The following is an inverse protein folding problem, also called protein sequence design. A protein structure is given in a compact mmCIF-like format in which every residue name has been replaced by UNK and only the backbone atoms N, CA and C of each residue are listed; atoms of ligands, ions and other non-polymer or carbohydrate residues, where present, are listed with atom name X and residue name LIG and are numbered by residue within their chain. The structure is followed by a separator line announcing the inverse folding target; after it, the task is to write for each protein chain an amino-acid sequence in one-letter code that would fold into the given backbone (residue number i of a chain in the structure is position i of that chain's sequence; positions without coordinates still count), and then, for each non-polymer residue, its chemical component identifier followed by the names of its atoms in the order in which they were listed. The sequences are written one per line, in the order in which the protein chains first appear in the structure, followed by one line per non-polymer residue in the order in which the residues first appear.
data_IF_152264108603
#
_entry.id   IF_152264108603
#
_cell.length_a   1.000
_cell.length_b   1.000
_cell.length_c   1.000
_cell.angle_alpha   90.00
_cell.angle_beta   90.00
_cell.angle_gamma   90.00
#
_symmetry.space_group_name_H-M   'P 1'
#
loop_
_entity.id
_entity.type
_entity.pdbx_description
1 polymer ?
#
# COMPACT_ATOMS: atom_id res chain seq x y z
N UNK A 1 32.74 -2.66 -3.88
CA UNK A 1 32.53 -2.23 -5.44
C UNK A 1 31.85 -1.06 -6.37
N UNK A 2 31.96 -1.32 -7.10
CA UNK A 2 32.15 -0.40 -8.32
C UNK A 2 31.14 -0.37 -9.40
N UNK A 3 30.73 0.44 -10.16
CA UNK A 3 29.88 0.05 -11.52
C UNK A 3 31.43 -0.10 -12.24
N UNK A 4 31.73 -1.04 -13.21
CA UNK A 4 32.50 -1.10 -14.17
C UNK A 4 33.45 -2.72 -13.44
N UNK A 5 33.34 -2.63 -12.38
CA UNK A 5 33.60 -3.97 -11.72
C UNK A 5 33.46 -5.15 -12.53
N UNK A 6 34.71 -5.94 -12.02
CA UNK A 6 34.14 -7.44 -12.96
C UNK A 6 34.53 -8.64 -11.70
N UNK A 7 33.16 -9.20 -11.54
CA UNK A 7 33.24 -10.18 -10.46
C UNK A 7 33.88 -11.60 -11.51
N UNK A 8 34.81 -12.45 -11.12
CA UNK A 8 35.15 -13.46 -11.31
C UNK A 8 35.87 -13.67 -12.97
N UNK A 9 35.94 -12.40 -13.48
CA UNK A 9 36.84 -12.21 -15.29
C UNK A 9 35.02 -12.46 -15.95
N UNK A 10 34.41 -12.78 -15.51
CA UNK A 10 32.61 -12.62 -16.03
C UNK A 10 31.77 -11.75 -16.19
N UNK A 11 31.34 -11.30 -14.64
CA UNK A 11 29.74 -10.81 -14.15
C UNK A 11 30.65 -9.17 -14.53
N UNK A 12 30.38 -8.19 -15.04
CA UNK A 12 30.27 -6.76 -15.14
C UNK A 12 29.40 -6.22 -14.46
N UNK A 13 29.86 -5.60 -13.35
CA UNK A 13 28.52 -4.70 -12.86
C UNK A 13 28.38 -3.26 -13.43
N UNK A 14 27.15 -2.73 -13.80
CA UNK A 14 26.83 -1.74 -14.99
C UNK A 14 26.52 -0.70 -13.97
N UNK A 15 24.91 -1.07 -12.91
CA UNK A 15 24.79 0.24 -12.30
C UNK A 15 23.98 -0.60 -10.53
N UNK A 16 24.13 -0.03 -9.24
CA UNK A 16 23.32 -0.39 -8.87
C UNK A 16 21.94 0.06 -9.09
N UNK A 17 21.14 -1.71 -8.17
CA UNK A 17 19.21 -1.64 -8.83
C UNK A 17 18.95 -1.56 -7.24
N UNK A 18 19.74 -1.58 -6.01
CA UNK A 18 19.03 -2.13 -4.54
C UNK A 18 20.15 -1.72 -3.92
N UNK A 19 19.94 -2.27 -2.73
CA UNK A 19 20.93 -2.40 -1.43
C UNK A 19 19.96 -2.42 0.14
N UNK A 20 20.00 -3.60 0.63
CA UNK A 20 19.47 -3.89 1.97
C UNK A 20 20.37 -4.66 2.84
N UNK A 21 20.13 -4.97 4.07
CA UNK A 21 20.98 -5.53 4.61
C UNK A 21 21.65 -6.47 4.64
N UNK A 22 21.45 -7.44 3.63
CA UNK A 22 22.28 -8.62 3.20
C UNK A 22 23.27 -8.32 2.14
N UNK A 23 22.52 -7.83 1.55
CA UNK A 23 23.46 -7.12 0.30
C UNK A 23 23.19 -6.21 -1.06
N UNK A 24 24.18 -6.12 -1.66
CA UNK A 24 23.86 -4.91 -2.79
C UNK A 24 23.50 -5.42 -4.45
N UNK A 25 22.40 -5.54 -4.70
CA UNK A 25 22.06 -5.51 -5.83
C UNK A 25 22.66 -5.00 -6.95
N UNK A 26 23.29 -5.25 -7.93
CA UNK A 26 23.31 -4.45 -9.42
C UNK A 26 22.83 -5.29 -10.66
N UNK A 27 22.51 -4.88 -11.55
CA UNK A 27 22.35 -5.09 -12.77
C UNK A 27 23.92 -5.32 -13.47
N UNK A 28 24.09 -6.08 -14.21
CA UNK A 28 25.45 -6.45 -14.66
C UNK A 28 25.23 -7.71 -15.92
N UNK A 29 26.05 -7.52 -16.91
CA UNK A 29 26.48 -8.38 -17.78
C UNK A 29 27.72 -9.40 -17.70
N UNK A 30 27.09 -10.91 -17.88
CA UNK A 30 27.63 -11.98 -17.97
C UNK A 30 28.74 -12.00 -19.36
N UNK A 31 29.67 -11.92 -19.56
CA UNK A 31 30.33 -11.95 -20.88
C UNK A 31 30.92 -12.53 -21.29
N UNK A 32 30.35 -13.93 -20.67
CA UNK A 32 30.74 -14.98 -21.47
C UNK A 32 29.58 -15.76 -22.45
N UNK A 33 28.55 -15.31 -22.01
CA UNK A 33 27.11 -15.87 -22.97
C UNK A 33 26.37 -14.26 -23.18
N UNK A 34 26.67 -13.09 -23.00
CA UNK A 34 26.39 -12.00 -23.86
C UNK A 34 24.53 -12.00 -23.54
N UNK A 35 24.71 -12.01 -21.94
CA UNK A 35 23.14 -11.67 -21.83
C UNK A 35 23.28 -10.34 -20.37
N UNK A 36 22.34 -9.62 -20.37
CA UNK A 36 21.79 -9.07 -18.62
C UNK A 36 21.69 -9.92 -17.72
N UNK A 37 21.72 -9.74 -16.32
CA UNK A 37 21.90 -10.26 -15.44
C UNK A 37 21.58 -9.20 -14.33
N UNK A 38 21.19 -9.73 -12.69
CA UNK A 38 21.03 -9.14 -11.95
C UNK A 38 22.25 -9.59 -10.65
N UNK A 39 23.06 -8.67 -10.11
CA UNK A 39 23.76 -10.05 -9.37
C UNK A 39 23.86 -9.03 -7.82
N UNK A 40 22.81 -10.50 -7.20
CA UNK A 40 23.18 -9.80 -5.57
C UNK A 40 24.56 -10.58 -4.82
N UNK A 41 25.37 -9.20 -4.25
CA UNK A 41 26.48 -9.39 -3.50
C UNK A 41 26.65 -9.51 -2.25
N UNK A 42 26.94 -9.89 -1.47
CA UNK A 42 26.80 -9.69 0.25
C UNK A 42 27.45 -9.18 0.54
N UNK A 43 26.81 -8.10 1.91
CA UNK A 43 27.55 -7.38 2.47
C UNK A 43 29.01 -7.85 3.53
N UNK A 44 29.91 -7.55 3.67
CA UNK A 44 31.87 -7.76 4.16
C UNK A 44 30.80 -8.61 5.53
N UNK A 45 30.00 -7.69 6.29
CA UNK A 45 29.55 -8.78 7.53
C UNK A 45 29.05 -9.84 7.77
N UNK A 46 28.36 -9.81 6.28
CA UNK A 46 27.69 -10.73 6.13
C UNK A 46 28.18 -12.42 5.46
N UNK A 47 29.56 -11.61 4.83
CA UNK A 47 30.20 -12.66 4.25
C UNK A 47 31.02 -13.33 5.14
N UNK A 48 31.78 -12.64 6.42
CA UNK A 48 32.55 -12.79 7.33
C UNK A 48 32.03 -14.00 7.94
N UNK A 49 30.18 -14.45 8.24
CA UNK A 49 29.85 -14.62 9.18
C UNK A 49 29.69 -16.60 8.43
N UNK A 50 30.27 -17.59 8.61
CA UNK A 50 30.74 -18.81 8.09
C UNK A 50 29.14 -19.74 7.79
N UNK A 51 28.52 -19.53 8.93
CA UNK A 51 26.86 -20.07 9.08
C UNK A 51 26.09 -19.39 8.12
N UNK A 52 26.46 -18.00 8.57
CA UNK A 52 25.36 -17.20 7.34
C UNK A 52 25.59 -17.37 5.66
N UNK A 53 26.83 -17.82 5.46
CA UNK A 53 27.48 -18.18 4.21
C UNK A 53 26.48 -19.15 3.82
N UNK A 54 26.74 -20.41 4.70
CA UNK A 54 26.25 -22.21 4.28
C UNK A 54 25.31 -22.02 3.91
N UNK A 55 24.29 -21.22 4.80
CA UNK A 55 22.83 -20.75 5.08
C UNK A 55 22.04 -20.55 3.48
N UNK A 56 23.14 -19.32 3.35
CA UNK A 56 22.53 -18.80 1.67
C UNK A 56 23.53 -19.79 0.55
N UNK A 57 24.26 -20.53 0.86
CA UNK A 57 24.65 -21.28 -0.05
C UNK A 57 23.68 -22.57 -0.26
N UNK A 58 23.23 -22.89 0.59
CA UNK A 58 22.32 -24.23 1.21
C UNK A 58 20.55 -23.61 0.24
N UNK A 59 20.46 -22.07 0.84
CA UNK A 59 19.23 -21.69 -0.05
C UNK A 59 19.04 -21.18 -1.88
N UNK A 60 20.59 -21.01 -2.04
CA UNK A 60 20.63 -20.68 -3.32
C UNK A 60 20.97 -21.45 -4.12
N UNK A 61 20.89 -23.08 -3.57
CA UNK A 61 20.96 -24.19 -4.22
C UNK A 61 19.30 -24.37 -4.37
N UNK A 62 18.77 -24.55 -3.31
CA UNK A 62 17.11 -24.94 -3.23
C UNK A 62 16.39 -24.16 -4.15
N UNK A 63 16.58 -22.74 -4.19
CA UNK A 63 15.68 -22.10 -4.86
C UNK A 63 15.94 -22.25 -6.77
N UNK A 64 17.46 -22.45 -6.55
CA UNK A 64 17.95 -22.45 -8.35
C UNK A 64 17.63 -24.09 -8.93
N UNK A 65 16.94 -24.90 -7.66
CA UNK A 65 16.02 -26.07 -8.24
C UNK A 65 14.37 -25.90 -8.91
N UNK A 66 14.31 -24.80 -8.52
CA UNK A 66 13.10 -23.69 -8.61
C UNK A 66 12.42 -23.39 -10.23
N UNK A 67 11.92 -24.71 -10.70
CA UNK A 67 11.63 -23.95 -12.59
C UNK A 67 9.55 -23.26 -11.92
N UNK A 68 9.76 -22.16 -12.46
CA UNK A 68 8.46 -21.65 -12.21
C UNK A 68 8.26 -20.29 -12.99
N UNK A 69 7.40 -19.56 -13.69
CA UNK A 69 7.58 -18.22 -14.50
C UNK A 69 7.57 -17.37 -13.39
N UNK A 70 6.75 -17.28 -12.82
CA UNK A 70 6.67 -16.42 -11.11
C UNK A 70 7.85 -16.65 -10.65
N UNK A 71 8.54 -16.90 -10.81
CA UNK A 71 10.29 -17.06 -9.36
C UNK A 71 11.10 -16.43 -10.44
N UNK A 72 11.81 -15.72 -10.20
CA UNK A 72 13.51 -14.89 -9.96
C UNK A 72 14.10 -16.12 -10.59
N UNK A 73 14.62 -16.66 -11.76
CA UNK A 73 15.36 -17.50 -12.05
C UNK A 73 16.91 -17.31 -11.71
N UNK A 74 17.18 -18.61 -11.25
CA UNK A 74 18.34 -18.00 -10.43
C UNK A 74 19.91 -18.93 -11.20
N UNK A 75 20.54 -18.32 -12.23
CA UNK A 75 21.55 -18.69 -12.62
C UNK A 75 22.93 -19.21 -12.72
N UNK A 76 23.26 -18.87 -11.17
CA UNK A 76 25.15 -18.90 -10.48
C UNK A 76 24.74 -18.40 -9.79
N UNK A 77 26.05 -18.97 -8.89
CA UNK A 77 26.55 -18.59 -7.69
C UNK A 77 27.99 -18.96 -7.51
N UNK A 78 28.76 -17.57 -6.81
CA UNK A 78 30.24 -17.78 -7.58
C UNK A 78 30.79 -16.98 -5.75
N UNK A 79 31.99 -16.86 -5.49
CA UNK A 79 32.98 -16.34 -4.89
C UNK A 79 33.70 -15.59 -5.19
N UNK A 80 34.13 -14.14 -4.79
CA UNK A 80 35.39 -13.03 -5.17
C UNK A 80 36.21 -13.02 -4.40
N UNK A 81 37.44 -13.24 -4.57
CA UNK A 81 38.32 -13.12 -3.24
C UNK A 81 39.31 -11.81 -4.03
N UNK A 82 39.84 -11.18 -3.35
CA UNK A 82 40.36 -9.66 -3.88
C UNK A 82 41.20 -9.34 -2.68
N UNK A 83 42.77 -9.53 -2.62
CA UNK A 83 43.34 -9.48 -1.09
C UNK A 83 42.74 -10.48 -0.49
N UNK A 84 42.87 -9.77 1.10
CA UNK A 84 42.38 -9.96 2.09
C UNK A 84 40.55 -10.28 2.33
N UNK A 85 40.32 -9.54 1.07
CA UNK A 85 39.02 -9.40 1.16
C UNK A 85 38.13 -10.48 0.45
N UNK A 86 37.03 -11.39 0.87
CA UNK A 86 36.49 -12.37 0.23
C UNK A 86 34.69 -12.22 -0.06
N UNK A 87 33.96 -11.88 -0.86
CA UNK A 87 32.86 -12.35 -0.32
C UNK A 87 32.06 -13.29 -1.88
N UNK A 88 30.43 -13.32 -1.13
CA UNK A 88 29.79 -14.08 -2.17
C UNK A 88 28.62 -13.52 -2.65
N UNK A 89 28.38 -13.98 -3.95
CA UNK A 89 27.53 -13.64 -5.12
C UNK A 89 26.78 -14.57 -5.64
N UNK A 90 24.98 -13.70 -6.55
CA UNK A 90 24.49 -14.77 -6.64
C UNK A 90 24.47 -13.74 -8.02
N UNK A 91 23.96 -14.91 -9.01
CA UNK A 91 23.95 -14.21 -10.85
C UNK A 91 22.22 -14.81 -10.54
N UNK A 92 21.35 -13.79 -10.95
CA UNK A 92 19.88 -14.54 -11.16
C UNK A 92 19.21 -13.50 -12.63
N UNK A 93 18.48 -13.73 -13.04
CA UNK A 93 17.46 -13.00 -14.06
C UNK A 93 17.09 -11.88 -13.64
N UNK A 94 17.64 -10.86 -14.86
CA UNK A 94 17.34 -9.61 -14.59
C UNK A 94 15.87 -8.97 -15.55
N UNK A 95 15.27 -8.94 -14.32
CA UNK A 95 13.47 -8.42 -14.69
C UNK A 95 13.63 -7.25 -15.22
N UNK A 96 13.31 -7.53 -16.33
CA UNK A 96 12.92 -5.82 -16.83
C UNK A 96 11.66 -5.81 -16.46
N UNK A 97 11.53 -4.77 -15.72
CA UNK A 97 10.02 -3.86 -14.90
C UNK A 97 9.87 -3.21 -13.90
N UNK A 98 9.15 -2.70 -12.69
CA UNK A 98 8.92 -2.40 -11.98
C UNK A 98 8.98 -3.40 -10.59
N UNK A 99 8.98 -3.46 -9.19
CA UNK A 99 8.63 -3.33 -8.10
C UNK A 99 7.13 -3.03 -8.01
N UNK A 100 6.37 -4.52 -7.47
CA UNK A 100 4.74 -3.64 -7.02
C UNK A 100 5.49 -2.58 -6.25
N UNK A 101 5.71 -2.27 -5.40
CA UNK A 101 5.62 -1.03 -4.31
C UNK A 101 5.75 0.23 -5.20
N UNK A 102 6.94 0.13 -6.78
CA UNK A 102 6.71 1.95 -7.18
C UNK A 102 5.18 1.72 -7.49
N UNK A 103 4.81 0.52 -8.38
CA UNK A 103 3.36 0.32 -9.11
C UNK A 103 2.38 1.11 -8.07
N UNK A 104 2.55 0.67 -6.75
CA UNK A 104 1.15 1.42 -5.77
C UNK A 104 1.67 2.53 -5.45
N UNK A 105 3.09 3.50 -5.40
CA UNK A 105 3.14 4.70 -5.52
C UNK A 105 2.32 5.68 -6.67
N UNK A 106 2.14 5.03 -7.59
CA UNK A 106 1.52 5.78 -8.91
C UNK A 106 0.22 5.64 -8.48
N UNK A 107 -0.49 4.92 -7.42
CA UNK A 107 -1.91 4.49 -7.50
C UNK A 107 -2.13 3.20 -7.64
N UNK A 108 -3.46 2.70 -7.61
CA UNK A 108 -3.82 1.05 -7.19
C UNK A 108 -4.33 0.91 -8.43
N UNK A 109 -3.58 -0.11 -8.65
CA UNK A 109 -3.68 -0.77 -10.20
C UNK A 109 -5.40 -1.81 -10.08
N UNK A 110 -6.30 -1.74 -11.26
CA UNK A 110 -7.13 -2.62 -11.73
C UNK A 110 -7.53 -3.48 -11.16
N UNK A 111 -8.61 -3.62 -10.27
CA UNK A 111 -9.12 -4.93 -9.54
C UNK A 111 -8.83 -6.46 -10.22
N UNK A 112 -8.68 -6.28 -11.45
CA UNK A 112 -8.85 -7.76 -12.68
C UNK A 112 -6.92 -7.92 -12.39
N UNK A 113 -6.43 -6.60 -12.73
CA UNK A 113 -4.80 -7.00 -12.89
C UNK A 113 -4.00 -7.11 -11.38
N UNK A 114 -4.77 -6.78 -10.37
CA UNK A 114 -4.31 -7.00 -8.90
C UNK A 114 -4.53 -8.61 -8.35
N UNK A 115 -5.46 -8.82 -8.93
CA UNK A 115 -6.19 -10.33 -8.80
C UNK A 115 -5.74 -11.10 -9.67
N UNK A 116 -4.83 -10.84 -10.74
CA UNK A 116 -4.31 -11.75 -11.60
C UNK A 116 -2.59 -12.10 -11.11
N UNK A 117 -1.91 -11.04 -10.21
CA UNK A 117 -0.79 -10.66 -9.90
C UNK A 117 -0.66 -11.79 -8.55
N UNK A 118 -1.61 -11.58 -7.62
CA UNK A 118 -1.77 -12.22 -6.50
C UNK A 118 -2.40 -13.72 -6.55
N UNK A 119 -2.90 -14.31 -8.01
CA UNK A 119 -2.97 -15.37 -8.70
C UNK A 119 -1.55 -15.99 -9.42
N UNK A 120 -0.56 -15.20 -9.29
CA UNK A 120 0.94 -15.52 -10.15
C UNK A 120 1.52 -15.50 -8.60
N UNK A 121 1.66 -14.71 -7.61
CA UNK A 121 2.50 -14.88 -6.76
C UNK A 121 1.95 -16.17 -6.15
N UNK A 122 0.76 -16.66 -5.83
CA UNK A 122 0.20 -17.88 -5.35
C UNK A 122 1.10 -19.47 -6.36
N UNK A 123 1.14 -18.85 -7.70
CA UNK A 123 1.28 -20.33 -8.52
C UNK A 123 3.06 -20.36 -7.40
N UNK A 124 3.92 -18.89 -7.62
CA UNK A 124 5.12 -19.33 -7.21
C UNK A 124 5.44 -20.24 -5.43
N UNK A 125 4.38 -19.33 -5.05
CA UNK A 125 4.71 -20.13 -3.38
C UNK A 125 4.00 -21.40 -2.85
N UNK A 126 3.05 -21.72 -3.84
CA UNK A 126 2.86 -23.27 -4.48
C UNK A 126 4.20 -24.00 -4.97
N UNK A 127 5.08 -23.61 -5.71
CA UNK A 127 5.81 -24.56 -5.83
C UNK A 127 6.89 -24.45 -5.04
N UNK A 128 7.19 -23.30 -4.95
CA UNK A 128 8.32 -23.23 -3.00
C UNK A 128 8.10 -24.19 -2.38
N UNK A 129 6.63 -24.04 -1.84
CA UNK A 129 6.31 -24.59 -0.63
C UNK A 129 6.23 -26.35 -0.58
N UNK A 130 5.85 -26.58 -2.26
CA UNK A 130 5.80 -28.17 -2.52
C UNK A 130 7.70 -28.78 -2.19
N UNK A 131 8.40 -27.78 -2.61
CA UNK A 131 9.99 -28.05 -2.68
C UNK A 131 10.44 -27.69 -1.14
N UNK A 132 10.01 -27.46 -0.17
CA UNK A 132 10.26 -27.24 1.39
C UNK A 132 11.00 -25.55 1.41
N UNK A 133 10.51 -24.83 0.60
CA UNK A 133 10.99 -23.51 0.94
C UNK A 133 10.01 -22.72 1.27
N UNK A 134 10.35 -22.10 2.42
CA UNK A 134 9.47 -21.06 2.94
C UNK A 134 10.15 -19.48 2.25
N UNK A 135 8.91 -18.42 1.53
CA UNK A 135 9.68 -17.48 1.59
C UNK A 135 10.05 -16.39 2.54
N UNK A 136 9.36 -16.33 3.68
CA UNK A 136 9.13 -15.37 4.58
C UNK A 136 9.78 -13.98 4.37
N UNK A 137 9.57 -13.82 3.19
CA UNK A 137 9.70 -12.27 2.91
C UNK A 137 9.13 -11.48 1.86
N UNK A 138 7.26 -11.65 1.99
CA UNK A 138 6.38 -11.45 0.68
C UNK A 138 5.99 -9.98 1.16
N UNK A 139 6.39 -8.99 0.23
CA UNK A 139 5.94 -7.24 0.36
C UNK A 139 5.86 -7.10 -0.92
N UNK A 140 5.72 -5.71 -1.65
CA UNK A 140 5.24 -5.02 -2.67
C UNK A 140 7.19 -5.10 -3.34
N UNK A 141 7.73 -4.74 -2.31
CA UNK A 141 9.54 -4.60 -2.74
C UNK A 141 9.92 -6.09 -3.64
N UNK A 142 9.38 -7.07 -3.15
CA UNK A 142 10.01 -8.58 -3.58
C UNK A 142 9.06 -8.87 -4.87
N UNK A 143 8.09 -7.82 -5.28
CA UNK A 143 7.66 -8.88 -5.99
C UNK A 143 7.89 -7.97 -8.01
N UNK A 144 8.20 -8.06 -8.96
CA UNK A 144 8.55 -7.27 -9.75
C UNK A 144 7.06 -7.40 -10.57
N UNK A 145 6.64 -6.20 -11.29
CA UNK A 145 5.97 -6.67 -12.62
C UNK A 145 6.66 -6.62 -13.62
N UNK A 146 6.60 -7.49 -14.70
CA UNK A 146 7.58 -7.35 -15.88
C UNK A 146 6.75 -6.40 -16.72
N UNK A 147 7.35 -6.13 -17.63
CA UNK A 147 6.75 -5.30 -18.95
C UNK A 147 5.70 -5.66 -20.28
N UNK A 148 5.29 -7.16 -19.77
CA UNK A 148 4.37 -8.10 -19.93
C UNK A 148 3.42 -7.91 -19.15
N UNK A 149 3.32 -7.17 -17.93
CA UNK A 149 2.18 -7.22 -17.28
C UNK A 149 2.16 -8.15 -16.21
N UNK A 150 3.38 -9.35 -16.08
CA UNK A 150 3.23 -10.40 -15.43
C UNK A 150 3.89 -10.22 -13.79
N UNK A 151 3.44 -11.01 -12.76
CA UNK A 151 3.81 -10.62 -11.41
C UNK A 151 5.28 -11.85 -11.25
N UNK A 152 6.54 -11.48 -10.94
CA UNK A 152 7.62 -12.74 -11.08
C UNK A 152 8.12 -12.31 -9.29
N UNK A 153 8.27 -13.44 -8.33
CA UNK A 153 8.86 -13.11 -6.64
C UNK A 153 10.25 -12.85 -7.10
N UNK A 154 10.47 -12.40 -6.29
CA UNK A 154 12.32 -12.43 -5.59
C UNK A 154 12.70 -12.63 -5.00
N UNK A 155 13.99 -12.88 -4.26
CA UNK A 155 14.82 -12.86 -3.19
C UNK A 155 13.92 -13.90 -2.03
N UNK A 156 13.52 -15.21 -2.34
CA UNK A 156 13.16 -16.27 -1.97
C UNK A 156 14.34 -16.47 -0.06
N UNK A 157 13.56 -16.00 0.77
CA UNK A 157 14.12 -16.10 1.92
C UNK A 157 15.79 -15.95 2.75
N UNK A 158 16.44 -15.76 1.18
CA UNK A 158 17.83 -16.11 1.70
C UNK A 158 18.95 -15.18 3.01
N UNK A 159 17.75 -14.07 3.45
CA UNK A 159 18.13 -12.98 4.16
C UNK A 159 17.66 -13.27 5.38
N UNK A 160 16.94 -14.38 6.11
CA UNK A 160 15.86 -14.33 7.06
C UNK A 160 16.73 -15.35 7.93
N UNK A 161 17.22 -16.28 6.99
CA UNK A 161 17.91 -17.44 8.20
C UNK A 161 19.03 -17.20 8.92
N UNK A 162 19.56 -15.63 8.10
CA UNK A 162 20.69 -15.42 9.03
C UNK A 162 20.23 -14.97 10.51
N UNK A 163 19.42 -14.31 10.31
CA UNK A 163 18.49 -14.08 12.18
C UNK A 163 17.39 -14.90 12.53
N UNK A 164 17.95 -16.43 12.83
CA UNK A 164 17.28 -17.09 13.77
C UNK A 164 16.96 -16.72 14.88
N UNK A 165 17.45 -15.43 16.02
CA UNK A 165 16.65 -14.69 16.73
C UNK A 165 16.29 -13.44 16.39
N UNK A 166 14.91 -13.33 16.57
CA UNK A 166 14.40 -12.27 16.89
C UNK A 166 14.09 -11.58 17.97
N UNK A 167 15.56 -11.26 18.45
CA UNK A 167 15.81 -10.78 19.70
C UNK A 167 15.66 -8.80 18.89
N UNK A 168 15.16 -8.00 19.25
CA UNK A 168 14.86 -6.91 19.12
C UNK A 168 16.29 -6.69 19.43
N UNK A 169 16.81 -6.66 18.07
CA UNK A 169 18.39 -6.40 17.59
C UNK A 169 18.70 -5.37 17.72
N UNK A 170 19.55 -4.38 18.07
CA UNK A 170 20.19 -2.64 18.69
C UNK A 170 20.10 -2.06 16.94
N UNK A 171 19.90 -2.70 16.03
CA UNK A 171 20.22 -2.34 14.20
C UNK A 171 19.04 -2.56 13.05
N UNK A 172 18.82 -1.32 13.41
CA UNK A 172 17.10 -1.04 12.64
C UNK A 172 17.15 -1.75 11.31
N UNK A 173 17.54 -2.92 11.09
CA UNK A 173 17.27 -3.38 10.04
C UNK A 173 15.43 -4.41 9.94
N UNK A 174 15.03 -4.87 11.10
CA UNK A 174 13.40 -5.02 11.22
C UNK A 174 12.28 -4.12 10.50
N UNK A 175 13.08 -3.00 10.37
CA UNK A 175 11.74 -1.47 10.13
C UNK A 175 10.88 -1.74 8.54
N UNK A 176 11.63 -2.42 8.03
CA UNK A 176 10.84 -2.36 6.31
C UNK A 176 10.30 -3.54 6.14
N UNK A 177 10.47 -4.85 6.95
CA UNK A 177 9.15 -5.75 6.43
C UNK A 177 8.08 -6.22 7.33
N UNK A 178 8.67 -5.80 8.86
CA UNK A 178 7.58 -5.44 9.99
C UNK A 178 6.31 -5.53 9.83
N UNK A 179 5.48 -4.64 8.85
CA UNK A 179 4.05 -4.61 8.50
C UNK A 179 3.84 -5.66 7.37
N UNK A 180 4.56 -6.91 7.13
CA UNK A 180 3.95 -8.10 6.51
C UNK A 180 4.43 -9.34 7.08
N UNK A 181 4.88 -9.20 8.26
CA UNK A 181 5.28 -10.36 8.74
C UNK A 181 4.01 -11.14 9.89
N UNK A 182 4.02 -12.73 9.58
CA UNK A 182 2.75 -13.19 10.43
C UNK A 182 2.98 -13.45 11.80
N UNK A 183 2.11 -13.75 12.94
CA UNK A 183 2.23 -13.53 14.35
C UNK A 183 3.44 -14.05 15.06
N UNK A 184 3.33 -15.88 13.69
CA UNK A 184 4.32 -16.91 14.82
C UNK A 184 6.18 -16.09 14.32
N UNK A 185 6.29 -15.34 13.14
CA UNK A 185 7.62 -14.86 12.70
C UNK A 185 7.99 -13.95 14.25
N UNK A 186 7.18 -13.43 15.12
CA UNK A 186 7.26 -12.80 15.88
C UNK A 186 7.33 -13.21 17.06
N UNK A 187 6.85 -14.36 17.83
CA UNK A 187 6.81 -15.59 18.95
C UNK A 187 8.09 -16.32 18.90
N UNK A 188 8.50 -16.49 17.58
CA UNK A 188 9.64 -17.75 17.62
C UNK A 188 9.40 -18.87 17.37
N UNK A 189 7.94 -19.02 17.18
CA UNK A 189 7.50 -20.40 16.98
C UNK A 189 7.90 -21.19 15.64
N UNK A 190 7.59 -22.45 15.43
CA UNK A 190 7.77 -22.85 13.73
C UNK A 190 7.06 -22.41 12.94
N UNK A 191 7.65 -21.59 11.56
CA UNK A 191 7.85 -21.28 10.46
C UNK A 191 7.50 -22.39 9.18
N UNK A 192 6.06 -22.21 8.60
CA UNK A 192 5.70 -23.16 7.49
C UNK A 192 5.11 -22.23 6.53
N UNK A 193 4.85 -22.69 5.62
CA UNK A 193 4.50 -21.85 4.07
C UNK A 193 3.17 -21.02 4.90
N UNK A 194 2.63 -20.86 6.00
CA UNK A 194 1.44 -20.33 6.59
C UNK A 194 1.55 -19.17 6.56
N UNK A 195 3.33 -18.82 6.86
CA UNK A 195 3.35 -17.14 7.02
C UNK A 195 3.21 -16.33 5.83
N UNK A 196 4.16 -17.32 4.67
CA UNK A 196 4.07 -16.22 3.22
C UNK A 196 2.43 -16.23 2.78
N UNK A 197 1.30 -16.80 3.29
CA UNK A 197 -0.16 -17.13 3.23
C UNK A 197 -0.52 -15.59 3.87
N UNK A 198 -0.18 -15.41 5.20
CA UNK A 198 -0.71 -14.43 5.42
C UNK A 198 0.31 -12.82 5.08
N UNK A 199 1.43 -12.98 4.91
CA UNK A 199 2.14 -11.93 4.03
C UNK A 199 1.10 -11.74 2.92
N UNK A 200 0.78 -12.81 2.02
CA UNK A 200 0.08 -12.54 0.93
C UNK A 200 -1.41 -11.93 1.24
N UNK A 201 -1.85 -12.21 2.72
CA UNK A 201 -2.88 -11.74 2.76
C UNK A 201 -3.34 -9.75 3.27
N UNK A 202 -1.78 -9.60 4.27
CA UNK A 202 -1.76 -8.37 3.80
C UNK A 202 -1.31 -7.75 2.78
N UNK A 203 -0.78 -7.94 2.08
CA UNK A 203 -0.45 -7.61 0.17
C UNK A 203 -1.81 -7.81 -0.55
N UNK A 204 -2.74 -8.47 -0.03
CA UNK A 204 -4.01 -8.67 -0.68
C UNK A 204 -4.95 -7.64 -0.10
N UNK A 205 -5.14 -7.30 0.85
CA UNK A 205 -5.79 -6.41 1.66
C UNK A 205 -5.66 -4.97 1.10
N UNK A 206 -3.78 -4.75 1.55
CA UNK A 206 -3.33 -3.59 0.60
C UNK A 206 -3.79 -3.23 -0.67
N UNK A 207 -3.55 -4.58 -1.63
CA UNK A 207 -4.51 -4.16 -3.37
C UNK A 207 -5.96 -3.88 -3.31
N UNK A 208 -6.67 -4.12 -2.62
CA UNK A 208 -8.13 -4.01 -2.69
C UNK A 208 -8.52 -2.57 -1.78
N UNK A 209 -7.25 -1.88 -0.83
CA UNK A 209 -7.75 -0.67 -0.16
C UNK A 209 -6.82 0.61 -0.49
N UNK A 210 -5.73 0.02 -0.95
CA UNK A 210 -5.04 0.67 -1.27
C UNK A 210 -3.86 1.40 0.45
N UNK A 211 -4.35 0.58 1.15
CA UNK A 211 -3.65 0.63 2.60
C UNK A 211 -3.28 -0.64 3.70
N UNK A 212 -2.04 -0.60 4.39
CA UNK A 212 -1.86 -1.96 4.77
C UNK A 212 -3.24 -2.20 5.96
N UNK A 213 -3.86 -3.60 6.26
CA UNK A 213 -4.44 -3.99 7.66
C UNK A 213 -3.94 -3.40 8.71
N UNK A 214 -3.10 -3.05 8.86
CA UNK A 214 -2.09 -2.48 10.25
C UNK A 214 -0.98 -1.68 9.95
N UNK A 215 -0.90 -0.06 10.62
CA UNK A 215 -0.23 0.91 10.74
C UNK A 215 0.51 1.22 11.86
N UNK A 216 1.49 1.53 12.35
CA UNK A 216 1.90 1.80 13.21
C UNK A 216 3.35 2.50 13.68
N UNK A 217 3.93 3.65 14.40
CA UNK A 217 4.92 4.08 14.46
C UNK A 217 6.47 3.85 15.44
N UNK A 218 5.98 2.64 15.30
CA UNK A 218 7.06 1.71 16.49
C UNK A 218 6.87 -0.04 15.85
N UNK A 219 7.91 -0.92 15.91
CA UNK A 219 8.09 -1.61 15.78
C UNK A 219 7.77 -2.65 17.03
N UNK A 220 7.49 -2.43 18.05
CA UNK A 220 6.72 -2.79 19.17
C UNK A 220 5.05 -3.06 18.76
N UNK A 221 4.38 -1.68 18.54
CA UNK A 221 2.91 -1.12 18.30
C UNK A 221 3.12 -2.28 16.94
N UNK A 222 3.86 -2.55 15.83
CA UNK A 222 3.74 -2.76 14.26
C UNK A 222 3.19 -4.47 15.11
N UNK A 223 4.57 -5.10 15.66
CA UNK A 223 4.29 -6.27 16.14
C UNK A 223 3.09 -6.42 17.47
N UNK A 224 2.49 -5.45 17.72
CA UNK A 224 1.24 -6.00 18.69
C UNK A 224 0.04 -6.13 18.39
N UNK A 225 -0.04 -5.11 16.85
CA UNK A 225 -0.94 -5.24 16.36
C UNK A 225 -1.23 -6.49 15.10
N UNK A 226 -0.25 -7.20 14.98
CA UNK A 226 0.10 -7.99 14.13
C UNK A 226 -0.20 -9.61 15.20
N UNK A 227 0.01 -9.30 16.24
CA UNK A 227 -0.15 -10.94 17.00
C UNK A 227 -1.57 -10.42 17.89
N UNK A 228 -2.40 -9.24 17.81
CA UNK A 228 -3.50 -9.16 18.77
C UNK A 228 -4.68 -8.30 18.33
N UNK A 229 -4.32 -7.27 16.99
CA UNK A 229 -5.66 -6.63 16.51
C UNK A 229 -6.75 -7.04 15.63
N UNK A 230 -7.55 -7.27 15.81
CA UNK A 230 -8.54 -7.52 14.58
C UNK A 230 -8.10 -6.94 13.16
N UNK A 231 -7.70 -7.58 12.04
CA UNK A 231 -7.60 -6.96 11.32
C UNK A 231 -9.00 -6.31 10.61
N UNK A 232 -8.88 -4.71 9.86
CA UNK A 232 -9.94 -4.24 9.19
C UNK A 232 -10.75 -5.16 8.23
N UNK A 233 -12.17 -5.05 7.86
CA UNK A 233 -12.71 -5.77 6.56
C UNK A 233 -12.56 -5.48 5.60
N UNK A 234 -12.29 -5.72 4.66
CA UNK A 234 -11.85 -5.32 3.28
C UNK A 234 -13.85 -5.57 2.80
N UNK A 235 -13.65 -3.72 2.47
CA UNK A 235 -15.14 -3.53 1.84
C UNK A 235 -15.30 -3.76 0.53
N UNK A 236 -16.00 -4.75 0.08
CA UNK A 236 -16.33 -5.46 -1.42
C UNK A 236 -17.72 -5.97 -1.45
N UNK A 237 -18.18 -5.74 -2.63
CA UNK A 237 -19.58 -6.41 -2.92
C UNK A 237 -19.33 -7.94 -3.01
N UNK A 238 -17.85 -8.56 -3.46
CA UNK A 238 -18.07 -10.14 -2.93
C UNK A 238 -17.81 -10.73 -1.61
N UNK A 239 -18.24 -11.52 -1.05
CA UNK A 239 -18.21 -11.63 0.02
C UNK A 239 -17.20 -13.03 0.46
N UNK A 240 -16.93 -13.63 -0.64
CA UNK A 240 -15.88 -14.66 -1.08
C UNK A 240 -14.90 -13.92 -1.01
N UNK A 241 -14.54 -12.59 -1.40
CA UNK A 241 -13.61 -12.39 -1.46
C UNK A 241 -12.51 -11.53 0.52
N UNK A 242 -14.03 -10.91 0.67
CA UNK A 242 -13.91 -10.35 2.07
C UNK A 242 -14.00 -11.60 3.04
N UNK A 243 -13.91 -12.55 2.83
CA UNK A 243 -13.45 -14.13 4.05
C UNK A 243 -12.41 -14.88 3.77
N UNK A 244 -11.82 -14.56 2.40
CA UNK A 244 -10.91 -14.89 1.96
C UNK A 244 -9.82 -14.22 2.56
N UNK A 245 -9.51 -13.19 2.56
CA UNK A 245 -9.04 -12.32 3.20
C UNK A 245 -8.53 -11.85 5.15
N UNK A 246 -9.95 -12.29 5.28
CA UNK A 246 -10.41 -12.30 6.68
C UNK A 246 -9.27 -13.55 7.51
N UNK A 247 -9.57 -15.12 6.36
CA UNK A 247 -8.88 -16.01 6.96
C UNK A 247 -7.73 -15.85 6.52
N UNK A 248 -6.60 -15.25 5.61
CA UNK A 248 -5.58 -14.89 5.12
C UNK A 248 -4.48 -14.35 6.50
N UNK A 249 -5.44 -13.70 6.74
CA UNK A 249 -4.81 -12.49 8.38
C UNK A 249 -5.63 -12.99 9.52
N UNK A 250 -5.67 -14.65 9.52
CA UNK A 250 -6.06 -15.20 10.90
C UNK A 250 -4.86 -15.26 11.82
N UNK A 251 -4.84 -14.86 12.95
CA UNK A 251 -3.48 -15.08 14.19
C UNK A 251 -3.22 -16.55 14.47
N UNK A 252 -3.79 -17.82 14.09
CA UNK A 252 -3.25 -18.70 14.26
C UNK A 252 -3.49 -19.34 12.73
N UNK A 253 -2.00 -19.91 12.64
CA UNK A 253 -1.42 -20.45 11.04
C UNK A 253 -2.68 -21.80 10.86
N UNK A 254 -3.28 -22.04 11.66
CA UNK A 254 -4.28 -23.54 11.38
C UNK A 254 -5.75 -22.73 10.75
N UNK A 255 -6.35 -21.67 11.08
CA UNK A 255 -6.92 -21.10 10.83
C UNK A 255 -7.12 -20.26 9.63
N UNK A 256 -5.90 -20.58 8.58
CA UNK A 256 -5.68 -19.96 7.61
C UNK A 256 -5.89 -20.83 6.30
N UNK A 257 -5.87 -20.71 5.08
CA UNK A 257 -5.84 -21.31 3.82
C UNK A 257 -4.58 -22.84 3.84
N UNK A 258 -4.82 -23.49 3.87
CA UNK A 258 -4.02 -25.06 3.60
C UNK A 258 -2.92 -24.63 3.21
N UNK A 259 -3.17 -24.24 1.79
CA UNK A 259 -2.14 -24.09 0.57
C UNK A 259 -1.99 -22.92 -0.13
N UNK A 260 -1.56 -22.29 -1.22
CA UNK A 260 -1.32 -20.92 -1.79
C UNK A 260 -2.05 -21.70 -3.42
N UNK A 261 -2.33 -23.32 -3.46
CA UNK A 261 -3.23 -23.68 -4.78
C UNK A 261 -4.60 -23.46 -3.91
N UNK A 262 -4.93 -23.57 -2.71
CA UNK A 262 -6.44 -23.27 -2.38
C UNK A 262 -6.39 -22.52 -2.21
N UNK A 263 -5.81 -20.67 -2.19
CA UNK A 263 -5.97 -19.09 -2.17
C UNK A 263 -6.26 -18.88 -3.44
N UNK A 264 -5.33 -19.83 -4.32
CA UNK A 264 -5.51 -19.26 -6.03
C UNK A 264 -6.81 -19.63 -6.48
N UNK A 265 -7.16 -21.20 -6.08
CA UNK A 265 -8.70 -21.63 -6.49
C UNK A 265 -9.77 -20.61 -6.32
N UNK A 266 -9.59 -20.06 -4.74
CA UNK A 266 -10.66 -19.56 -4.43
C UNK A 266 -10.96 -17.70 -5.60
N UNK A 267 -9.21 -17.30 -5.41
CA UNK A 267 -9.42 -16.11 -6.10
C UNK A 267 -10.01 -16.31 -7.92
N UNK A 268 -10.05 -17.43 -8.52
CA UNK A 268 -10.24 -17.95 -9.55
C UNK A 268 -12.55 -16.98 -9.44
N UNK A 269 -12.94 -17.61 -8.34
CA UNK A 269 -14.17 -17.51 -8.18
C UNK A 269 -14.66 -15.89 -7.82
N UNK A 270 -13.37 -15.22 -7.51
CA UNK A 270 -13.67 -13.54 -7.26
C UNK A 270 -14.04 -12.94 -8.67
N UNK A 271 -15.37 -11.93 -8.50
CA UNK A 271 -16.03 -11.12 -9.68
C UNK A 271 -14.50 -10.03 -9.75
N UNK A 272 -14.04 -9.71 -10.43
CA UNK A 272 -13.10 -8.45 -10.88
C UNK A 272 -13.76 -7.21 -11.12
N UNK A 273 -14.15 -6.33 -10.24
CA UNK A 273 -14.46 -4.69 -10.46
C UNK A 273 -15.91 -4.69 -9.27
N UNK A 274 -15.92 -5.24 -8.40
CA UNK A 274 -16.59 -5.83 -7.08
C UNK A 274 -16.16 -5.12 -6.13
N UNK A 275 -15.20 -4.58 -5.94
CA UNK A 275 -14.22 -3.82 -4.78
C UNK A 275 -15.29 -2.40 -4.71
N UNK A 276 -15.68 -2.07 -3.72
CA UNK A 276 -16.71 -1.15 -3.47
C UNK A 276 -15.01 -0.31 -3.47
N UNK A 277 -14.95 1.30 -4.06
CA UNK A 277 -13.63 1.93 -3.69
C UNK A 277 -13.55 2.08 -1.84
N UNK A 278 -12.65 2.22 -1.24
CA UNK A 278 -12.94 2.10 -0.19
C UNK A 278 -13.46 3.62 0.37
N UNK A 279 -14.02 3.71 1.57
CA UNK A 279 -14.35 5.03 1.94
C UNK A 279 -13.10 6.36 1.80
N UNK A 280 -13.06 6.85 1.42
CA UNK A 280 -11.83 7.93 1.42
C UNK A 280 -11.66 8.03 3.20
N UNK A 281 -10.65 8.34 3.46
CA UNK A 281 -10.56 8.39 4.85
C UNK A 281 -10.76 9.95 5.16
N UNK A 282 -11.40 10.23 6.12
CA UNK A 282 -11.31 11.64 6.66
C UNK A 282 -10.02 12.60 6.51
N UNK A 283 -8.79 12.47 6.39
CA UNK A 283 -7.78 12.70 5.87
C UNK A 283 -7.79 13.08 4.64
N UNK A 284 -8.14 11.93 3.43
CA UNK A 284 -8.02 11.79 2.31
C UNK A 284 -9.05 12.90 1.69
N UNK A 285 -10.47 12.85 1.99
CA UNK A 285 -11.10 13.81 1.99
C UNK A 285 -10.90 15.17 2.30
N UNK A 286 -9.95 15.56 3.34
CA UNK A 286 -9.70 16.92 3.52
C UNK A 286 -8.29 17.41 2.87
N UNK A 287 -7.39 16.39 1.95
CA UNK A 287 -6.75 16.62 1.04
C UNK A 287 -7.68 17.21 0.05
N UNK A 288 -8.85 16.42 -0.16
CA UNK A 288 -9.48 16.84 -1.53
C UNK A 288 -10.07 18.19 -1.62
N UNK A 289 -10.82 18.24 -0.26
CA UNK A 289 -11.32 19.36 0.15
C UNK A 289 -9.99 21.11 -0.05
N UNK A 290 -8.74 20.60 0.62
CA UNK A 290 -7.44 21.53 -0.09
C UNK A 290 -7.29 21.68 -0.81
N UNK A 291 -6.94 20.63 -1.72
CA UNK A 291 -6.91 20.48 -3.47
C UNK A 291 -7.76 21.26 -3.98
N UNK A 292 -9.72 21.80 -3.63
CA UNK A 292 -10.11 22.47 -4.43
C UNK A 292 -10.00 23.86 -4.02
N UNK A 293 -9.64 24.05 -2.67
CA UNK A 293 -9.39 25.62 -1.93
C UNK A 293 -8.16 25.97 -2.97
N UNK A 294 -7.17 25.43 -3.11
CA UNK A 294 -6.01 25.94 -4.13
C UNK A 294 -6.98 26.44 -5.62
N UNK A 295 -7.14 25.10 -6.28
CA UNK A 295 -8.16 25.75 -7.22
C UNK A 295 -9.25 26.97 -7.69
N UNK A 296 -9.51 26.98 -6.32
CA UNK A 296 -10.35 28.47 -6.60
C UNK A 296 -9.74 29.66 -6.27
N UNK A 297 -8.43 29.79 -5.28
CA UNK A 297 -7.16 30.46 -5.22
C UNK A 297 -6.43 31.18 -6.62
N UNK A 298 -6.09 29.82 -7.52
CA UNK A 298 -5.51 30.38 -8.68
C UNK A 298 -6.38 30.73 -9.73
N UNK A 299 -7.58 31.00 -9.64
CA UNK A 299 -8.24 31.98 -10.40
C UNK A 299 -10.28 30.77 -10.91
N UNK A 300 -10.39 29.87 -10.21
CA UNK A 300 -11.02 28.77 -10.56
C UNK A 300 -12.51 28.38 -9.69
N UNK A 301 -13.33 29.84 -9.05
CA UNK A 301 -14.01 29.76 -7.86
C UNK A 301 -14.94 28.46 -8.39
N UNK A 302 -15.56 28.74 -9.79
CA UNK A 302 -16.63 27.79 -10.34
C UNK A 302 -15.95 26.61 -10.51
N UNK A 303 -14.95 26.05 -10.15
CA UNK A 303 -14.52 24.69 -10.37
C UNK A 303 -14.26 24.13 -8.87
N UNK A 304 -13.81 24.91 -8.13
CA UNK A 304 -13.90 25.63 -6.33
C UNK A 304 -15.24 24.33 -5.95
N UNK A 305 -16.44 24.76 -6.25
CA UNK A 305 -17.74 25.02 -5.81
C UNK A 305 -17.94 23.42 -6.51
N UNK A 306 -18.23 23.67 -7.81
CA UNK A 306 -18.22 21.69 -7.87
C UNK A 306 -17.82 20.47 -7.43
N UNK A 307 -16.13 20.80 -7.08
CA UNK A 307 -15.51 19.58 -5.84
C UNK A 307 -16.04 19.74 -5.01
N UNK A 308 -16.18 20.85 -4.49
CA UNK A 308 -16.60 20.75 -2.74
C UNK A 308 -18.37 20.62 -2.87
N UNK A 309 -19.02 20.43 -3.53
CA UNK A 309 -20.75 19.93 -3.43
C UNK A 309 -20.06 18.39 -3.89
N UNK A 310 -19.09 17.90 -4.47
CA UNK A 310 -19.47 16.75 -4.54
C UNK A 310 -18.79 16.22 -3.46
N UNK A 311 -18.01 16.50 -2.68
CA UNK A 311 -17.47 16.26 -0.86
C UNK A 311 -17.73 16.02 -0.49
N UNK A 312 -19.25 17.00 -0.22
CA UNK A 312 -19.68 17.39 1.13
C UNK A 312 -20.61 15.79 1.42
N UNK A 313 -21.45 15.33 0.87
CA UNK A 313 -22.15 13.78 0.47
C UNK A 313 -20.92 12.89 1.09
N UNK A 314 -19.79 12.44 0.82
CA UNK A 314 -18.53 11.89 1.10
C UNK A 314 -18.23 12.08 2.70
N UNK A 315 -18.23 13.16 2.75
CA UNK A 315 -18.36 13.42 4.30
C UNK A 315 -18.97 13.30 5.20
N UNK A 316 -20.24 13.83 4.99
CA UNK A 316 -21.64 13.61 5.58
C UNK A 316 -21.73 12.07 5.86
N UNK A 317 -21.70 10.87 4.82
CA UNK A 317 -21.45 9.57 4.74
C UNK A 317 -20.54 9.25 5.90
N UNK A 318 -19.24 9.03 6.07
CA UNK A 318 -18.02 9.06 6.58
C UNK A 318 -18.04 9.57 8.20
N UNK A 319 -17.80 11.15 8.19
CA UNK A 319 -18.05 11.64 9.56
C UNK A 319 -19.35 11.68 10.24
N UNK A 320 -19.69 12.11 9.35
CA UNK A 320 -21.62 12.43 9.77
C UNK A 320 -22.13 13.35 9.22
N UNK A 321 -23.09 14.10 9.68
CA UNK A 321 -23.63 15.33 8.85
C UNK A 321 -23.38 16.18 10.09
N UNK A 322 -23.44 16.06 10.97
CA UNK A 322 -23.12 16.95 12.28
C UNK A 322 -21.44 17.14 12.56
N UNK A 323 -20.79 16.22 12.38
CA UNK A 323 -19.55 16.32 12.29
C UNK A 323 -18.48 17.88 11.88
N UNK A 324 -17.73 18.10 12.72
CA UNK A 324 -16.74 19.44 12.19
C UNK A 324 -16.44 19.85 11.09
N UNK A 325 -15.91 18.43 10.22
CA UNK A 325 -15.14 18.54 9.41
C UNK A 325 -16.17 18.38 7.75
N UNK A 326 -17.57 18.12 8.69
CA UNK A 326 -18.22 17.62 7.09
C UNK A 326 -18.68 19.18 7.77
N UNK A 327 -18.81 20.15 8.45
CA UNK A 327 -19.61 21.50 8.28
C UNK A 327 -18.54 22.28 8.07
N UNK A 328 -17.34 22.14 8.40
CA UNK A 328 -16.18 23.14 7.54
C UNK A 328 -16.31 22.96 6.15
N UNK A 329 -16.70 21.81 5.85
CA UNK A 329 -16.36 22.07 4.17
C UNK A 329 -17.74 22.37 3.59
N UNK A 330 -18.88 22.55 4.49
CA UNK A 330 -20.47 23.23 4.08
C UNK A 330 -19.94 24.98 3.92
N UNK A 331 -19.13 25.31 4.94
CA UNK A 331 -18.40 26.68 5.11
C UNK A 331 -17.68 27.60 3.62
N UNK A 332 -16.92 25.97 3.68
CA UNK A 332 -15.45 26.41 2.40
C UNK A 332 -16.49 26.70 1.23
N UNK A 333 -17.46 25.77 0.96
CA UNK A 333 -18.24 25.88 -0.36
C UNK A 333 -19.42 26.58 -0.37
N UNK A 334 -19.67 27.91 0.94
CA UNK A 334 -20.10 29.12 0.93
C UNK A 334 -19.14 30.11 0.81
N UNK A 335 -18.00 30.10 1.14
CA UNK A 335 -17.13 31.23 0.56
C UNK A 335 -16.69 31.13 -0.83
N UNK A 336 -16.48 29.60 -1.40
CA UNK A 336 -16.55 29.54 -2.51
C UNK A 336 -17.46 30.47 -3.83
N UNK A 337 -18.74 29.77 -3.05
CA UNK A 337 -20.21 29.91 -4.05
C UNK A 337 -19.99 31.88 -4.00
N UNK A 338 -19.70 32.07 -2.60
CA UNK A 338 -19.34 34.30 -2.71
C UNK A 338 -18.49 34.67 -3.68
N UNK A 339 -17.72 34.11 -3.99
CA UNK A 339 -16.01 34.56 -4.74
C UNK A 339 -16.73 34.28 -5.97
N UNK A 340 -17.82 33.01 -6.37
CA UNK A 340 -18.24 32.95 -7.81
C UNK A 340 -19.16 33.80 -8.02
N UNK A 341 -19.40 34.38 -7.54
CA UNK A 341 -20.40 35.72 -7.99
C UNK A 341 -22.42 35.12 -7.36
N UNK A 342 -21.81 33.87 -6.68
CA UNK A 342 -23.23 33.56 -6.27
C UNK A 342 -23.72 33.33 -4.67
N UNK A 343 -23.53 35.20 -4.38
CA UNK A 343 -23.69 35.26 -2.89
C UNK A 343 -25.15 34.96 -2.31
N UNK A 344 -26.23 35.28 -2.95
CA UNK A 344 -27.49 34.74 -2.54
C UNK A 344 -27.43 32.98 -1.94
N UNK A 345 -27.15 32.14 -2.68
CA UNK A 345 -26.57 30.84 -2.49
C UNK A 345 -26.00 30.62 -1.37
N UNK A 346 -24.70 31.49 -0.98
CA UNK A 346 -23.39 31.02 0.00
C UNK A 346 -24.71 31.49 0.97
N UNK A 347 -25.47 32.54 1.31
CA UNK A 347 -25.57 33.33 2.51
C UNK A 347 -27.07 32.60 3.00
N UNK A 348 -27.99 31.87 1.43
CA UNK A 348 -29.02 30.58 1.83
C UNK A 348 -28.22 29.84 2.77
N UNK A 349 -27.11 29.07 2.35
CA UNK A 349 -26.13 28.23 2.76
C UNK A 349 -25.79 28.06 4.62
N UNK A 350 -25.13 29.14 4.67
CA UNK A 350 -24.84 29.53 5.82
C UNK A 350 -25.87 29.98 6.84
N UNK A 351 -27.21 30.54 6.57
CA UNK A 351 -28.47 30.29 7.44
C UNK A 351 -28.43 29.30 7.73
N UNK A 352 -28.47 28.39 7.00
CA UNK A 352 -29.09 26.61 7.29
C UNK A 352 -27.74 26.10 8.09
N UNK A 353 -26.20 26.47 8.10
CA UNK A 353 -25.60 26.16 8.61
C UNK A 353 -25.23 26.62 10.02
N UNK A 354 -25.75 27.43 10.51
CA UNK A 354 -25.02 27.98 11.56
C UNK A 354 -26.07 27.76 12.89
N UNK A 355 -27.23 27.14 12.82
CA UNK A 355 -27.89 26.20 14.19
C UNK A 355 -27.21 24.83 13.83
N UNK A 356 -26.38 24.19 13.21
CA UNK A 356 -25.34 23.08 13.12
C UNK A 356 -23.99 23.33 13.64
N UNK A 357 -23.83 24.58 13.73
CA UNK A 357 -22.56 25.15 14.75
C UNK A 357 -22.63 25.84 15.54
N UNK A 358 -23.82 25.31 16.52
CA UNK A 358 -24.08 26.38 18.04
C UNK A 358 -22.80 25.37 18.58
N UNK A 359 -22.77 24.53 18.29
CA UNK A 359 -21.34 23.79 19.78
C UNK A 359 -20.13 24.40 19.50
N UNK A 360 -19.87 24.78 18.18
CA UNK A 360 -18.34 25.18 17.58
C UNK A 360 -17.95 26.51 17.84
N UNK A 361 -17.79 27.41 18.58
CA UNK A 361 -17.65 28.66 18.78
C UNK A 361 -17.13 29.61 17.67
N UNK A 362 -15.83 28.92 17.28
CA UNK A 362 -14.77 29.78 16.76
C UNK A 362 -15.03 29.57 14.96
N UNK A 363 -16.19 28.16 14.62
CA UNK A 363 -16.70 27.59 13.51
C UNK A 363 -17.86 28.78 12.97
N UNK A 364 -18.47 29.21 14.20
CA UNK A 364 -19.87 29.84 14.29
C UNK A 364 -19.60 30.97 13.94
N UNK A 365 -19.00 31.76 14.64
CA UNK A 365 -18.64 33.10 14.74
C UNK A 365 -18.07 33.67 12.93
N UNK A 366 -17.11 32.58 12.65
CA UNK A 366 -16.53 32.63 11.47
C UNK A 366 -17.79 32.60 10.23
N UNK A 367 -18.52 31.69 10.43
CA UNK A 367 -19.60 32.10 9.58
C UNK A 367 -20.65 32.80 9.85
N UNK A 368 -20.84 33.24 10.59
CA UNK A 368 -21.42 34.42 10.91
C UNK A 368 -21.41 35.70 10.41
N UNK A 369 -19.84 36.14 10.64
CA UNK A 369 -18.91 37.34 9.81
C UNK A 369 -19.26 37.38 8.44
N UNK A 370 -19.21 35.55 8.00
CA UNK A 370 -19.46 36.17 6.29
C UNK A 370 -20.53 36.01 5.88
N UNK A 371 -21.57 35.79 6.54
CA UNK A 371 -23.12 35.72 6.27
C UNK A 371 -23.60 37.29 6.36
N UNK A 372 -23.24 38.29 7.44
CA UNK A 372 -22.95 39.26 7.63
C UNK A 372 -22.25 40.54 6.65
N UNK A 373 -21.72 39.83 6.67
CA UNK A 373 -20.77 40.57 5.15
C UNK A 373 -21.53 40.48 3.54
N UNK A 374 -22.09 39.13 3.56
CA UNK A 374 -22.61 38.94 2.45
C UNK A 374 -24.19 39.49 1.79
N UNK A 375 -24.75 39.97 3.56
CA UNK A 375 -25.89 40.02 3.63
C UNK A 375 -26.20 42.10 2.98
N UNK A 376 -24.83 42.59 3.62
CA UNK A 376 -24.71 44.33 3.75
C UNK A 376 -24.28 44.41 2.59
N UNK A 377 -23.39 43.30 1.48
CA UNK A 377 -22.93 43.93 0.14
C UNK A 377 -24.03 44.63 -0.98
N UNK A 378 -23.50 44.91 -1.45
CA UNK A 378 -24.24 46.07 -2.96
C UNK A 378 -25.00 45.40 -3.99
N UNK A 379 -25.10 44.35 -3.78
CA UNK A 379 -25.54 42.87 -4.54
C UNK A 379 -27.16 42.46 -3.55
N UNK A 380 -28.15 43.28 -3.37
CA UNK A 380 -28.76 42.45 -2.64
C UNK A 380 -29.38 41.26 -2.58
N UNK A 381 -30.28 40.95 -2.28
CA UNK A 381 -30.48 39.05 -2.22
C UNK A 381 -31.30 38.70 -3.24
N UNK A 382 -29.98 37.96 -4.55
CA UNK A 382 -30.71 38.06 -5.78
C UNK A 382 -31.69 36.72 -5.51
N UNK A 383 -33.24 37.11 -6.11
CA UNK A 383 -34.16 36.04 -5.75
C UNK A 383 -34.05 34.57 -6.22
N UNK A 384 -33.29 33.96 -6.95
CA UNK A 384 -33.27 33.02 -7.48
C UNK A 384 -32.19 31.36 -6.73
N UNK A 385 -31.44 31.93 -5.78
CA UNK A 385 -30.15 30.82 -5.36
C UNK A 385 -31.06 30.71 -4.02
N UNK A 386 -31.81 29.37 -4.01
CA UNK A 386 -31.64 28.55 -2.96
C UNK A 386 -30.44 27.55 -2.38
N UNK A 387 -30.31 26.93 -1.38
CA UNK A 387 -29.03 26.17 -1.22
C UNK A 387 -29.11 25.54 -2.03
N UNK A 388 -28.24 24.72 -2.51
CA UNK A 388 -28.22 23.06 -3.78
C UNK A 388 -28.62 22.30 -2.62
N UNK A 389 -29.64 21.03 -3.17
CA UNK A 389 -31.03 20.39 -3.48
C UNK A 389 -30.41 19.14 -2.45
N UNK A 390 -29.19 19.09 -2.39
CA UNK A 390 -28.38 18.08 -1.54
C UNK A 390 -28.12 18.37 -0.56
N UNK A 391 -28.20 19.76 0.53
CA UNK A 391 -27.10 20.18 1.27
C UNK A 391 -28.49 20.25 2.29
N UNK A 392 -29.66 20.47 1.32
CA UNK A 392 -31.01 20.74 2.32
C UNK A 392 -31.15 18.94 3.13
N UNK A 393 -31.23 18.33 2.16
CA UNK A 393 -31.40 17.05 2.58
C UNK A 393 -30.75 16.38 4.00
N UNK A 394 -29.22 16.75 3.72
CA UNK A 394 -28.05 16.92 5.11
C UNK A 394 -28.36 17.53 6.18
N UNK A 395 -28.95 18.59 5.98
CA UNK A 395 -29.05 19.61 7.54
C UNK A 395 -30.44 19.39 7.77
N UNK A 396 -31.11 18.38 7.90
CA UNK A 396 -32.46 18.19 8.20
C UNK A 396 -33.64 19.06 8.11
N UNK A 397 -33.67 20.02 6.14
CA UNK A 397 -35.07 20.71 6.04
C UNK A 397 -35.68 19.07 5.46
N UNK A 398 -35.93 18.25 6.07
CA UNK A 398 -37.20 17.37 5.42
C UNK A 398 -38.03 17.90 4.47
N UNK A 399 -39.02 17.61 3.57
CA UNK A 399 -40.36 18.48 3.06
C UNK A 399 -40.95 18.91 3.88
N UNK A 400 -41.72 19.77 4.09
CA UNK A 400 -43.00 19.94 5.17
C UNK A 400 -43.94 19.85 3.82
N UNK A 401 -44.75 18.34 4.11
CA UNK A 401 -45.57 18.40 3.73
C UNK A 401 -46.99 19.47 4.09
N UNK A 402 -47.30 20.15 2.77
CA UNK A 402 -48.54 21.24 3.37
C UNK A 402 -49.37 21.04 2.24
#
# INVERSE_FOLDING_TARGET
MRAGDVLDGRYRLDRELGRGGFGVVWAAHDRTIDRPVAVKVLTEENASDEEAVQRFIREAKTVGSLTNPHIVTLHDYGRVQDGAWSTHYLVMELVSGRPLSAVLKDGLPEHALALKWVRQVCKALDAAHRSGVVHRDIKPENIMISGSGDAKVLDFGIARLLSQSVGITSTGSVIGTAPYLAPECWSGASIDGRADLYALGVLLYQLCTGRRPFTADTPVAMMYQHLHDTPPTVRTTDPALAALVAQLLAKDPADRPADAAEVRRRLRDVRPGLLAPDDPSPEQLRRRADQAWRIGAEGEPGMAVQVLEALIPEFARICGPADLRTLRTCHDLAVWLARAGRQGAAAALLRELLPALAGEPAAYEDARRDLVRWERGPGGPDQGGGAPPALRVLLGGGPQNS
#
